data_IF_989391217696
#
_entry.id   IF_989391217696
#
_cell.length_a   1.000
_cell.length_b   1.000
_cell.length_c   1.000
_cell.angle_alpha   90.00
_cell.angle_beta   90.00
_cell.angle_gamma   90.00
#
_symmetry.space_group_name_H-M   'P 1'
#
loop_
_entity.id
_entity.type
_entity.pdbx_description
1 polymer ?
#
# COMPACT_ATOMS: atom_id res chain seq x y z
N UNK A 1 10.56 -5.90 15.44
CA UNK A 1 10.46 -5.36 14.26
C UNK A 1 10.76 -5.08 13.19
N UNK A 2 10.27 -5.48 12.18
CA UNK A 2 11.15 -5.21 11.17
C UNK A 2 10.40 -4.62 9.81
N UNK A 3 11.17 -3.52 8.85
CA UNK A 3 10.25 -3.47 7.59
C UNK A 3 9.62 -2.36 8.42
N UNK A 4 9.25 -1.09 8.73
CA UNK A 4 8.15 0.28 8.41
C UNK A 4 8.21 1.34 7.11
N UNK A 5 7.11 1.06 7.00
CA UNK A 5 6.55 1.70 6.05
C UNK A 5 5.98 2.64 6.39
N UNK A 6 6.02 4.25 5.67
CA UNK A 6 5.48 5.31 6.07
C UNK A 6 4.90 5.74 5.39
N UNK A 7 3.20 6.59 5.54
CA UNK A 7 2.43 7.72 4.89
C UNK A 7 2.31 9.08 5.58
N UNK A 8 1.94 9.65 5.00
CA UNK A 8 1.72 11.25 5.38
C UNK A 8 0.38 11.22 4.50
N UNK A 9 -0.69 11.28 5.83
CA UNK A 9 -2.20 12.06 5.52
C UNK A 9 -3.07 12.83 6.72
N UNK A 10 -3.92 13.27 5.91
CA UNK A 10 -4.92 14.26 6.76
C UNK A 10 -6.22 13.33 7.06
N UNK A 11 -5.95 12.54 8.34
CA UNK A 11 -6.71 11.29 8.57
C UNK A 11 -7.75 12.14 8.79
N UNK A 12 -8.08 13.27 10.38
CA UNK A 12 -9.02 14.07 10.68
C UNK A 12 -9.30 14.91 10.25
N UNK A 13 -9.33 15.44 8.82
CA UNK A 13 -9.50 16.63 8.36
C UNK A 13 -8.94 17.94 8.66
N UNK A 14 -8.29 17.77 9.76
CA UNK A 14 -7.81 18.60 9.77
C UNK A 14 -7.11 20.39 9.18
N UNK A 15 -6.55 19.54 8.31
CA UNK A 15 -5.94 20.39 6.86
C UNK A 15 -4.20 20.07 7.02
N UNK A 16 -3.82 19.06 8.28
CA UNK A 16 -2.45 18.78 8.27
C UNK A 16 -2.29 17.82 8.50
N UNK A 17 -0.77 17.47 7.45
CA UNK A 17 -0.84 15.69 7.47
C UNK A 17 -0.47 14.79 8.56
N UNK A 18 -0.88 13.71 9.04
CA UNK A 18 -0.63 12.83 10.05
C UNK A 18 0.56 11.93 9.83
N UNK A 19 0.89 11.56 10.70
CA UNK A 19 1.89 10.38 10.20
C UNK A 19 1.42 9.02 10.27
N UNK A 20 1.79 8.10 9.39
CA UNK A 20 1.03 6.25 9.69
C UNK A 20 2.25 5.82 9.19
N UNK A 21 2.20 4.75 10.29
CA UNK A 21 3.97 3.73 10.25
C UNK A 21 2.98 2.14 10.44
N UNK A 22 3.02 1.40 9.14
CA UNK A 22 3.06 0.37 8.97
C UNK A 22 4.24 -0.54 9.70
N UNK A 23 4.07 -1.69 10.18
CA UNK A 23 4.74 -2.37 11.28
C UNK A 23 4.28 -3.46 11.48
N UNK A 24 5.53 -4.42 10.88
CA UNK A 24 5.58 -5.95 11.06
C UNK A 24 6.06 -6.58 12.49
N UNK A 25 4.94 -7.07 13.10
CA UNK A 25 5.49 -7.44 14.17
C UNK A 25 5.82 -9.36 14.94
N UNK A 26 6.97 -9.54 14.31
CA UNK A 26 7.65 -11.17 14.60
C UNK A 26 7.58 -11.78 15.99
N UNK A 27 6.91 -11.26 17.06
CA UNK A 27 6.88 -11.95 18.74
C UNK A 27 6.67 -12.95 18.62
N UNK A 28 5.16 -13.58 18.18
CA UNK A 28 4.62 -14.29 18.18
C UNK A 28 4.91 -15.79 16.89
N UNK A 29 5.74 -14.89 16.03
CA UNK A 29 6.06 -16.15 14.72
C UNK A 29 7.54 -16.48 14.49
N UNK A 30 8.29 -17.22 15.60
CA UNK A 30 9.35 -17.01 15.89
C UNK A 30 9.29 -18.71 14.73
N UNK A 31 10.33 -19.20 13.88
CA UNK A 31 11.49 -19.88 13.59
C UNK A 31 11.32 -21.33 14.28
N UNK A 32 11.74 -21.09 15.47
CA UNK A 32 12.30 -21.67 16.66
C UNK A 32 11.39 -22.84 17.37
N UNK A 33 11.53 -23.95 17.37
CA UNK A 33 10.72 -24.99 17.37
C UNK A 33 9.21 -24.87 17.03
N UNK A 34 8.93 -24.33 15.74
CA UNK A 34 7.84 -23.98 14.83
C UNK A 34 6.70 -25.02 14.52
N UNK A 35 7.38 -26.04 14.59
CA UNK A 35 6.62 -27.02 14.17
C UNK A 35 6.36 -28.28 15.28
N UNK A 36 4.84 -28.81 15.24
CA UNK A 36 4.59 -29.96 16.11
C UNK A 36 5.39 -31.12 15.46
N UNK A 37 5.14 -32.26 16.00
CA UNK A 37 5.63 -33.71 16.02
C UNK A 37 4.91 -34.06 14.67
N UNK A 38 4.01 -34.00 14.73
CA UNK A 38 2.99 -33.93 13.27
C UNK A 38 3.76 -32.92 11.75
N UNK A 39 4.57 -32.49 12.20
CA UNK A 39 5.00 -30.93 11.00
C UNK A 39 4.19 -29.96 10.72
N UNK A 40 3.11 -29.32 11.83
CA UNK A 40 2.41 -28.40 11.63
C UNK A 40 2.80 -27.09 12.70
N UNK A 41 2.74 -26.27 11.64
CA UNK A 41 2.51 -24.77 11.72
C UNK A 41 2.70 -24.52 13.88
N UNK A 42 2.97 -24.38 14.95
CA UNK A 42 2.41 -24.17 16.10
C UNK A 42 2.52 -22.87 16.69
N UNK A 43 3.58 -21.85 16.07
CA UNK A 43 3.57 -20.88 17.00
C UNK A 43 2.33 -19.65 16.11
N UNK A 44 2.65 -18.76 16.83
CA UNK A 44 1.84 -17.52 16.62
C UNK A 44 1.60 -17.20 15.07
N UNK A 45 0.80 -16.46 14.89
CA UNK A 45 0.63 -15.55 13.12
C UNK A 45 1.66 -14.41 13.61
N UNK A 46 2.02 -13.85 12.23
CA UNK A 46 2.95 -12.86 11.90
C UNK A 46 2.43 -11.39 11.69
N UNK A 47 1.89 -10.97 12.39
CA UNK A 47 1.16 -9.76 12.72
C UNK A 47 1.90 -8.48 11.76
N UNK A 48 0.79 -7.91 11.35
CA UNK A 48 1.30 -6.58 10.15
C UNK A 48 0.38 -5.12 11.53
N UNK A 49 0.47 -4.47 12.60
CA UNK A 49 -0.26 -3.20 12.47
C UNK A 49 0.24 -2.06 12.19
N UNK A 50 -0.48 -1.12 11.83
CA UNK A 50 -1.04 0.15 11.62
C UNK A 50 -0.61 0.60 12.49
N UNK A 51 0.03 2.26 12.71
CA UNK A 51 -0.29 3.08 13.90
C UNK A 51 -0.23 4.25 12.84
N UNK A 52 -0.59 4.84 14.23
CA UNK A 52 -1.31 6.49 13.10
C UNK A 52 -1.04 7.10 14.65
N UNK A 53 -0.34 8.78 13.91
CA UNK A 53 0.25 9.66 14.71
C UNK A 53 -0.26 10.79 14.53
N UNK A 54 -1.34 11.21 15.39
CA UNK A 54 -1.67 12.90 14.80
C UNK A 54 -0.70 13.70 14.78
N UNK A 55 -0.81 14.58 14.10
CA UNK A 55 -0.05 15.53 13.96
C UNK A 55 -0.49 17.64 14.40
N UNK A 56 -0.72 17.31 15.70
CA UNK A 56 -1.01 18.28 16.52
C UNK A 56 -0.34 19.65 16.40
N UNK A 57 0.97 19.89 15.46
CA UNK A 57 1.99 20.90 15.08
C UNK A 57 0.95 21.94 13.64
N UNK A 58 1.77 21.79 13.00
CA UNK A 58 1.16 22.40 11.43
C UNK A 58 2.59 21.77 10.23
N UNK A 59 2.23 21.54 9.05
CA UNK A 59 3.08 21.09 8.33
C UNK A 59 4.46 21.34 8.60
N UNK A 60 4.91 22.94 8.45
CA UNK A 60 6.31 23.09 8.65
C UNK A 60 6.66 22.92 10.10
N UNK A 61 6.05 22.57 10.99
CA UNK A 61 6.35 22.18 12.74
C UNK A 61 5.36 21.45 13.34
N UNK A 62 5.94 19.95 12.12
CA UNK A 62 4.98 18.69 12.80
C UNK A 62 5.04 18.48 14.48
N UNK A 63 3.98 18.11 15.27
CA UNK A 63 3.97 17.66 16.44
C UNK A 63 3.11 16.01 16.86
N UNK A 64 3.80 15.14 16.51
CA UNK A 64 3.27 13.66 16.65
C UNK A 64 2.66 13.69 18.30
N UNK A 65 1.84 12.99 18.18
CA UNK A 65 1.25 12.20 19.96
C UNK A 65 1.81 10.91 19.56
N UNK A 66 1.60 9.98 21.32
CA UNK A 66 2.35 9.13 20.88
C UNK A 66 1.53 7.76 19.36
N UNK A 67 2.33 7.11 19.44
CA UNK A 67 1.61 6.23 18.77
C UNK A 67 0.39 5.94 18.74
N UNK A 68 -0.79 5.12 18.33
CA UNK A 68 -2.07 4.54 18.56
C UNK A 68 -2.22 3.48 17.67
N UNK A 69 -2.54 2.52 17.67
CA UNK A 69 -2.48 1.51 17.20
C UNK A 69 -4.15 1.56 16.17
N UNK A 70 -4.20 1.35 15.40
CA UNK A 70 -5.37 1.62 13.99
C UNK A 70 -6.35 0.63 14.49
N UNK A 71 -7.56 0.97 14.27
CA UNK A 71 -8.72 -0.21 14.83
C UNK A 71 -9.57 -0.45 13.15
N UNK A 72 -10.10 -1.55 12.91
CA UNK A 72 -10.89 -1.99 11.91
C UNK A 72 -12.08 -3.11 12.81
N UNK A 73 -13.18 -2.46 12.30
CA UNK A 73 -14.54 -2.18 13.20
C UNK A 73 -13.98 -2.23 14.84
N UNK A 74 -14.41 -3.27 15.82
CA UNK A 74 -14.07 -3.35 17.20
C UNK A 74 -12.47 -4.03 17.67
N UNK A 75 -11.68 -4.66 16.41
CA UNK A 75 -10.53 -5.33 16.55
C UNK A 75 -9.47 -4.36 15.81
N UNK A 76 -8.06 -4.50 16.44
CA UNK A 76 -6.98 -4.23 15.95
C UNK A 76 -6.54 -4.46 14.70
N UNK A 77 -7.00 -3.33 13.84
CA UNK A 77 -6.33 -3.71 12.15
C UNK A 77 -4.91 -4.48 11.75
N UNK A 78 -4.87 -5.63 11.85
CA UNK A 78 -4.16 -6.71 11.40
C UNK A 78 -4.11 -7.12 10.26
N UNK A 79 -3.05 -6.94 9.84
CA UNK A 79 -2.69 -7.74 8.19
C UNK A 79 -1.64 -8.64 8.34
N UNK A 80 -1.12 -9.14 7.62
CA UNK A 80 -0.47 -10.67 7.28
C UNK A 80 1.39 -9.83 7.59
N UNK A 81 1.63 -9.81 8.48
CA UNK A 81 3.51 -9.14 8.19
C UNK A 81 3.56 -7.85 8.51
N UNK A 82 4.05 -7.21 7.12
CA UNK A 82 4.83 -5.84 6.83
C UNK A 82 3.83 -5.10 5.85
N UNK A 83 2.71 -4.91 6.70
CA UNK A 83 1.92 -3.85 6.08
C UNK A 83 2.65 -2.33 5.34
N UNK A 84 2.43 -2.25 4.43
CA UNK A 84 2.27 -1.27 3.47
C UNK A 84 0.59 -0.09 3.15
N UNK A 85 0.18 0.59 4.08
CA UNK A 85 -0.61 1.43 3.83
C UNK A 85 -0.63 2.40 3.03
N UNK A 86 -1.81 2.54 2.31
CA UNK A 86 -2.15 3.81 1.55
C UNK A 86 -3.58 4.09 1.19
N UNK A 87 -3.65 5.60 1.35
CA UNK A 87 -4.88 5.98 1.56
C UNK A 87 -5.16 7.05 0.19
N UNK A 88 -6.61 6.52 -0.12
CA UNK A 88 -7.67 7.39 -1.06
C UNK A 88 -8.51 7.30 -1.08
N UNK A 89 -9.65 8.05 -1.67
CA UNK A 89 -11.16 7.80 -1.62
C UNK A 89 -11.81 6.73 -2.59
N UNK A 90 -10.84 5.53 -2.21
CA UNK A 90 -11.52 4.60 -3.37
C UNK A 90 -12.62 4.15 -3.66
N UNK A 91 -13.42 4.50 -3.12
CA UNK A 91 -15.04 4.46 -3.34
C UNK A 91 -16.09 5.53 -3.46
N UNK A 92 -15.29 6.49 -3.54
CA UNK A 92 -15.72 7.85 -3.89
C UNK A 92 -16.88 8.75 -3.57
N UNK A 93 -17.01 8.27 -1.91
CA UNK A 93 -17.56 9.09 -0.92
C UNK A 93 -17.37 10.48 -0.13
N UNK A 94 -16.05 10.87 -0.49
CA UNK A 94 -15.45 11.66 -0.50
C UNK A 94 -14.50 11.69 1.22
N UNK A 95 -14.49 10.29 1.61
CA UNK A 95 -13.32 10.45 2.69
C UNK A 95 -12.34 9.10 2.43
N UNK A 96 -11.60 9.13 3.32
CA UNK A 96 -10.02 8.35 2.64
C UNK A 96 -10.01 7.03 3.61
N UNK A 97 -10.30 5.75 2.47
CA UNK A 97 -10.07 4.46 2.67
C UNK A 97 -8.49 4.11 2.33
N UNK A 98 -8.42 2.57 2.88
CA UNK A 98 -7.20 2.39 3.66
C UNK A 98 -6.81 1.04 2.58
N UNK A 99 -6.40 1.17 1.13
CA UNK A 99 -5.68 -0.38 0.97
C UNK A 99 -4.14 -0.49 1.19
N UNK A 100 -3.93 -1.73 2.53
CA UNK A 100 -2.77 -2.03 2.64
C UNK A 100 -1.89 -3.36 1.67
N UNK A 101 -0.63 -3.25 1.69
CA UNK A 101 -0.06 -4.10 0.70
C UNK A 101 0.68 -5.29 1.86
N UNK A 102 0.93 -6.51 1.81
CA UNK A 102 1.35 -7.25 2.99
C UNK A 102 2.29 -7.86 2.66
N UNK A 103 2.92 -8.61 3.41
CA UNK A 103 4.03 -9.53 3.43
C UNK A 103 4.30 -10.32 2.64
N UNK A 104 2.99 -10.78 1.87
CA UNK A 104 2.68 -12.00 0.78
C UNK A 104 2.32 -10.85 -0.64
N UNK A 105 1.43 -11.71 -1.50
CA UNK A 105 1.36 -10.98 -2.42
C UNK A 105 0.21 -10.27 -2.94
N UNK A 106 -0.58 -10.00 -1.95
CA UNK A 106 -1.90 -9.58 -1.71
C UNK A 106 -2.33 -8.48 -0.92
N UNK A 107 -3.44 -7.83 -0.95
CA UNK A 107 -3.77 -6.48 -0.68
C UNK A 107 -5.13 -6.61 -0.06
N UNK A 108 -5.46 -6.12 0.97
CA UNK A 108 -6.59 -5.83 1.69
C UNK A 108 -7.15 -4.38 1.81
N UNK A 109 -8.46 -4.20 1.97
CA UNK A 109 -8.84 -2.72 1.71
C UNK A 109 -9.95 -3.03 2.52
N UNK A 110 -9.84 -1.61 3.57
CA UNK A 110 -10.78 -1.00 4.48
C UNK A 110 -11.21 -0.04 4.34
N UNK A 111 -12.67 0.02 4.09
CA UNK A 111 -13.53 1.06 4.11
C UNK A 111 -13.57 1.56 5.37
N UNK A 112 -13.45 3.53 4.73
CA UNK A 112 -14.06 4.42 6.05
C UNK A 112 -15.34 3.96 5.98
N UNK A 113 -15.80 3.91 7.28
CA UNK A 113 -17.33 3.87 7.90
C UNK A 113 -17.52 5.03 8.37
N UNK A 114 -16.75 5.92 8.55
CA UNK A 114 -16.53 6.95 9.53
C UNK A 114 -17.20 8.23 8.74
N UNK A 115 -16.20 9.17 9.18
CA UNK A 115 -16.80 10.91 8.19
C UNK A 115 -14.93 11.72 7.82
N UNK A 116 -14.91 11.95 6.56
CA UNK A 116 -13.50 13.01 6.60
C UNK A 116 -12.63 13.18 7.58
N UNK A 117 -13.37 13.64 8.72
CA UNK A 117 -13.02 14.02 10.00
C UNK A 117 -12.70 13.18 11.22
N UNK A 118 -13.21 12.10 10.91
CA UNK A 118 -13.51 10.86 12.16
C UNK A 118 -13.69 9.89 11.38
N UNK A 119 -12.32 9.11 10.68
CA UNK A 119 -12.18 8.09 10.19
C UNK A 119 -12.99 6.65 11.15
N UNK A 120 -13.05 5.55 10.84
CA UNK A 120 -13.74 4.59 11.30
C UNK A 120 -13.46 3.32 10.11
N UNK A 121 -12.29 2.52 10.03
CA UNK A 121 -12.58 1.78 9.68
C UNK A 121 -13.31 0.75 10.01
N UNK A 122 -13.81 0.01 8.43
CA UNK A 122 -14.47 -1.33 8.50
C UNK A 122 -13.64 -2.51 8.35
N UNK A 123 -14.36 -3.72 8.42
CA UNK A 123 -13.55 -5.11 8.38
C UNK A 123 -12.72 -5.11 7.22
N UNK A 124 -11.44 -5.98 7.36
CA UNK A 124 -10.57 -5.66 5.83
C UNK A 124 -11.68 -6.89 4.88
N UNK A 125 -11.26 -6.39 3.65
CA UNK A 125 -11.71 -7.21 2.31
C UNK A 125 -10.39 -7.56 1.81
N UNK A 126 -10.21 -8.60 1.04
CA UNK A 126 -9.19 -9.39 0.06
C UNK A 126 -9.67 -8.54 -1.37
N UNK A 127 -8.91 -8.00 -2.10
CA UNK A 127 -9.14 -7.06 -2.92
C UNK A 127 -9.26 -8.30 -4.01
N UNK A 128 -10.10 -8.57 -4.96
CA UNK A 128 -10.08 -9.23 -6.10
C UNK A 128 -10.40 -8.61 -7.36
N UNK A 129 -10.09 -9.00 -8.72
CA UNK A 129 -10.46 -8.57 -9.82
C UNK A 129 -11.63 -8.51 -10.38
N UNK A 130 -12.16 -7.81 -11.40
CA UNK A 130 -13.69 -8.39 -12.06
C UNK A 130 -13.92 -9.17 -12.01
N UNK A 131 -13.45 -10.18 -12.87
CA UNK A 131 -13.78 -12.17 -12.61
C UNK A 131 -13.90 -11.99 -11.41
N UNK A 132 -13.62 -11.78 -10.26
CA UNK A 132 -13.39 -12.26 -8.84
C UNK A 132 -12.67 -13.09 -8.55
N UNK A 133 -10.99 -12.86 -9.46
CA UNK A 133 -9.95 -13.55 -9.05
C UNK A 133 -8.89 -13.04 -8.06
N UNK A 134 -8.57 -13.46 -7.33
CA UNK A 134 -7.94 -13.05 -6.27
C UNK A 134 -7.02 -11.94 -6.60
N UNK A 135 -6.77 -10.54 -6.27
CA UNK A 135 -5.96 -9.57 -7.12
C UNK A 135 -4.55 -9.49 -6.15
N UNK A 136 -3.52 -10.30 -7.21
CA UNK A 136 -2.12 -10.54 -6.17
C UNK A 136 -1.12 -10.36 -7.35
N UNK A 137 0.18 -9.78 -6.61
CA UNK A 137 1.55 -9.94 -7.13
C UNK A 137 1.97 -11.19 -7.51
N UNK A 138 3.30 -11.02 -8.07
CA UNK A 138 3.80 -12.73 -8.48
C UNK A 138 4.62 -12.76 -7.38
N UNK A 139 5.23 -11.85 -6.70
CA UNK A 139 6.40 -12.08 -5.76
C UNK A 139 5.36 -11.28 -4.72
N UNK A 140 6.40 -11.76 -3.08
CA UNK A 140 6.17 -10.92 -2.03
C UNK A 140 6.88 -9.28 -1.41
N UNK A 141 6.67 -9.41 -0.39
CA UNK A 141 6.71 -8.02 0.05
C UNK A 141 6.41 -6.80 -1.10
N UNK A 142 5.02 -6.99 -0.76
CA UNK A 142 5.08 -5.44 -1.73
C UNK A 142 4.62 -4.30 -1.17
N UNK A 143 4.88 -3.15 -2.08
CA UNK A 143 4.96 -2.18 -1.63
C UNK A 143 4.17 -1.39 -2.88
N UNK A 144 2.72 -1.10 -2.74
CA UNK A 144 2.23 -0.04 -3.41
C UNK A 144 2.10 1.23 -3.01
N UNK A 145 1.65 2.10 -3.91
CA UNK A 145 1.53 3.65 -3.98
C UNK A 145 0.40 3.64 -4.78
N UNK A 146 -0.34 4.65 -4.19
CA UNK A 146 -0.99 5.43 -4.77
C UNK A 146 -1.44 6.93 -5.79
N UNK A 147 -1.88 6.70 -6.95
CA UNK A 147 -1.57 7.57 -8.16
C UNK A 147 -2.55 7.42 -9.28
N UNK A 148 -3.26 8.59 -9.54
CA UNK A 148 -4.27 8.45 -10.55
C UNK A 148 -2.87 8.64 -11.97
N UNK A 149 -3.10 7.10 -12.69
CA UNK A 149 -1.88 6.80 -13.67
C UNK A 149 -2.34 7.23 -14.62
N UNK A 150 -3.86 6.68 -15.21
CA UNK A 150 -4.32 7.17 -16.74
C UNK A 150 -5.19 8.32 -16.69
N UNK A 151 -5.48 9.39 -15.29
CA UNK A 151 -5.87 10.09 -15.63
C UNK A 151 -7.14 10.77 -16.10
N UNK A 152 -8.01 9.16 -15.34
CA UNK A 152 -9.38 9.05 -15.91
C UNK A 152 -10.16 9.52 -14.42
N UNK A 153 -10.02 9.47 -12.82
CA UNK A 153 -9.91 10.10 -12.05
C UNK A 153 -10.38 8.92 -10.91
N UNK A 154 -10.12 7.61 -11.04
CA UNK A 154 -9.69 6.88 -9.95
C UNK A 154 -8.34 6.13 -9.94
N UNK A 155 -8.26 6.28 -8.34
CA UNK A 155 -6.94 6.13 -8.16
C UNK A 155 -6.42 4.56 -8.47
N UNK A 156 -5.25 4.46 -9.00
CA UNK A 156 -4.83 3.06 -9.35
C UNK A 156 -3.21 3.16 -8.28
N UNK A 157 -2.87 2.06 -8.61
CA UNK A 157 -1.43 1.01 -7.71
C UNK A 157 -0.59 1.02 -8.62
N UNK A 158 0.72 1.92 -7.98
CA UNK A 158 1.96 1.52 -8.46
C UNK A 158 2.79 0.59 -7.66
N UNK A 159 3.21 -0.55 -7.74
CA UNK A 159 3.00 -1.77 -6.77
C UNK A 159 4.83 -2.41 -7.13
N UNK A 160 5.86 -2.55 -5.85
CA UNK A 160 7.25 -2.91 -5.71
C UNK A 160 6.89 -4.15 -5.23
N UNK A 161 7.81 -4.73 -5.91
CA UNK A 161 7.82 -6.42 -5.09
C UNK A 161 10.04 -6.46 -4.59
N UNK A 162 9.52 -7.94 -3.61
CA UNK A 162 10.75 -8.28 -3.50
C UNK A 162 11.90 -8.56 -4.45
N UNK A 163 11.75 -8.42 -5.70
CA UNK A 163 12.54 -8.70 -6.92
C UNK A 163 12.86 -7.53 -7.42
N UNK A 164 12.01 -6.60 -7.28
CA UNK A 164 12.77 -5.16 -7.77
C UNK A 164 11.61 -4.78 -9.01
N UNK A 165 11.32 -5.48 -9.56
CA UNK A 165 10.16 -5.51 -10.43
C UNK A 165 9.11 -4.01 -9.94
N UNK A 166 8.12 -3.71 -10.58
CA UNK A 166 7.33 -2.74 -10.51
C UNK A 166 6.16 -2.79 -11.26
N UNK A 167 4.85 -3.30 -11.00
CA UNK A 167 3.43 -3.58 -11.74
C UNK A 167 2.90 -2.10 -11.47
N UNK A 168 1.81 -1.93 -12.46
CA UNK A 168 0.28 -0.52 -12.68
C UNK A 168 -0.97 -1.89 -12.25
N UNK A 169 -1.18 -1.71 -11.71
CA UNK A 169 -2.52 -1.84 -11.13
C UNK A 169 -3.87 -1.13 -11.56
N UNK A 170 -4.35 -1.08 -12.60
CA UNK A 170 -5.31 0.19 -13.03
C UNK A 170 -6.65 -0.51 -12.18
N UNK A 171 -7.36 0.68 -11.38
CA UNK A 171 -8.68 0.85 -11.25
C UNK A 171 -9.29 0.52 -11.89
N UNK A 172 -10.47 -0.51 -12.28
CA UNK A 172 -11.50 -0.65 -13.18
C UNK A 172 -13.08 0.02 -12.37
N UNK A 173 -12.68 0.82 -11.33
CA UNK A 173 -14.06 1.42 -11.05
C UNK A 173 -14.18 0.58 -9.60
N UNK A 174 -15.74 0.85 -9.22
CA UNK A 174 -16.33 0.24 -7.77
C UNK A 174 -17.12 -0.63 -8.02
N UNK A 175 -17.16 -2.24 -7.10
CA UNK A 175 -18.40 -2.99 -7.24
C UNK A 175 -18.93 -2.61 -5.96
N UNK A 176 -20.42 -3.41 -6.57
CA UNK A 176 -21.89 -2.84 -5.94
C UNK A 176 -21.56 -3.03 -4.48
N UNK A 177 -20.44 -3.61 -3.57
CA UNK A 177 -20.37 -3.85 -2.76
C UNK A 177 -19.65 -2.44 -1.58
N UNK A 178 -19.27 -1.69 -3.17
CA UNK A 178 -17.99 -0.56 -2.29
C UNK A 178 -16.62 -1.10 -1.98
N UNK A 179 -16.17 -1.96 -3.22
CA UNK A 179 -14.74 -2.18 -2.75
C UNK A 179 -14.45 -1.67 -4.20
N UNK A 180 -13.40 -1.16 -4.34
CA UNK A 180 -12.08 -0.95 -5.21
C UNK A 180 -12.23 -2.49 -5.98
N UNK A 181 -12.15 -2.35 -7.30
CA UNK A 181 -11.96 -3.54 -8.31
C UNK A 181 -10.30 -3.23 -9.55
N UNK A 182 -9.29 -3.73 -9.45
CA UNK A 182 -8.75 -3.47 -10.25
C UNK A 182 -8.39 -4.72 -11.39
N UNK A 183 -7.61 -4.25 -12.62
CA UNK A 183 -7.19 -4.96 -13.48
C UNK A 183 -5.84 -5.89 -12.64
N UNK A 184 -5.99 -7.01 -13.42
CA UNK A 184 -4.46 -8.07 -13.28
C UNK A 184 -3.35 -7.26 -12.84
N UNK A 185 -2.15 -7.11 -12.63
CA UNK A 185 -0.73 -6.80 -12.49
C UNK A 185 -0.29 -6.82 -13.65
N UNK A 186 -0.04 -5.50 -14.19
CA UNK A 186 0.83 -5.10 -15.07
C UNK A 186 2.10 -4.99 -14.80
N UNK A 187 3.27 -5.44 -15.17
CA UNK A 187 4.70 -5.59 -15.09
C UNK A 187 5.39 -4.71 -16.05
N UNK A 188 5.39 -3.35 -15.38
CA UNK A 188 6.42 -2.20 -16.59
C UNK A 188 7.60 -2.80 -16.97
N UNK A 189 7.77 -2.13 -18.21
CA UNK A 189 8.78 -2.72 -19.37
C UNK A 189 9.94 -1.28 -19.52
N UNK A 190 10.79 -1.69 -19.48
CA UNK A 190 12.17 -0.95 -20.22
C UNK A 190 13.25 -1.51 -21.24
N UNK A 191 11.97 -1.29 -22.36
CA UNK A 191 12.67 -0.86 -23.59
C UNK A 191 12.46 -2.41 -24.03
N UNK A 192 13.53 -3.31 -23.36
CA UNK A 192 13.27 -4.42 -23.99
C UNK A 192 13.28 -5.84 -22.74
N UNK A 193 13.02 -4.67 -21.43
CA UNK A 193 12.80 -5.66 -20.44
C UNK A 193 11.84 -5.36 -19.55
N UNK A 194 11.52 -5.93 -18.13
CA UNK A 194 10.86 -5.63 -17.62
C UNK A 194 11.64 -4.80 -16.21
N UNK A 195 11.03 -3.53 -15.90
CA UNK A 195 11.56 -2.56 -15.17
C UNK A 195 11.88 -3.16 -13.78
N UNK A 196 12.83 -3.09 -13.44
CA UNK A 196 13.63 -3.69 -12.33
C UNK A 196 14.90 -2.77 -11.83
N UNK A 197 14.42 -2.48 -10.59
CA UNK A 197 14.94 -1.71 -9.60
C UNK A 197 15.80 -2.09 -8.13
N UNK A 198 16.80 -3.19 -8.47
CA UNK A 198 17.36 -3.53 -7.06
C UNK A 198 16.34 -4.88 -6.59
N UNK A 199 16.43 -4.50 -5.46
CA UNK A 199 15.74 -5.69 -4.52
C UNK A 199 14.38 -4.82 -3.56
N UNK A 200 13.33 -5.30 -2.95
CA UNK A 200 12.25 -4.21 -2.05
C UNK A 200 12.18 -3.05 -3.18
N UNK A 201 12.11 -2.85 -3.97
CA UNK A 201 11.59 -1.55 -4.39
C UNK A 201 10.45 -0.62 -4.06
N UNK A 202 10.43 0.11 -3.80
CA UNK A 202 9.72 1.54 -2.85
C UNK A 202 9.36 1.91 -4.05
N UNK A 203 8.45 2.45 -4.77
CA UNK A 203 8.02 3.24 -6.03
C UNK A 203 7.46 4.45 -4.92
N UNK A 204 7.64 5.48 -6.18
CA UNK A 204 6.96 6.71 -5.79
C UNK A 204 6.35 7.37 -7.43
N UNK A 205 5.36 8.57 -7.29
CA UNK A 205 4.85 8.52 -8.45
C UNK A 205 4.80 9.82 -8.54
N UNK A 206 5.37 10.49 -9.22
CA UNK A 206 5.73 11.95 -10.04
C UNK A 206 6.34 12.70 -11.04
N UNK A 207 5.49 13.47 -11.48
CA UNK A 207 5.88 14.27 -12.80
C UNK A 207 6.89 15.17 -12.22
N UNK A 208 8.43 14.44 -12.82
CA UNK A 208 9.65 14.54 -12.31
C UNK A 208 9.90 15.35 -13.29
N UNK A 209 10.24 15.93 -14.47
CA UNK A 209 10.82 16.15 -15.54
C UNK A 209 9.84 17.44 -16.16
N UNK A 210 8.40 17.49 -15.55
CA UNK A 210 7.62 18.53 -15.93
C UNK A 210 6.35 18.45 -17.20
N UNK A 211 6.50 17.34 -18.20
CA UNK A 211 6.29 16.51 -19.62
C UNK A 211 4.83 16.58 -19.30
N UNK A 212 3.98 16.44 -18.08
CA UNK A 212 2.90 16.43 -17.90
C UNK A 212 1.91 14.93 -17.88
N UNK A 213 3.29 13.73 -17.42
CA UNK A 213 3.22 12.45 -17.44
C UNK A 213 3.13 11.92 -16.36
N UNK A 214 3.23 10.98 -15.58
CA UNK A 214 3.94 9.96 -14.18
C UNK A 214 5.53 9.79 -14.27
N UNK A 215 6.05 10.11 -13.39
CA UNK A 215 7.64 8.98 -13.39
C UNK A 215 7.29 8.10 -12.95
N UNK A 216 8.19 7.57 -12.79
CA UNK A 216 8.44 6.92 -10.74
C UNK A 216 10.17 7.53 -10.52
N UNK A 217 10.34 7.76 -9.34
CA UNK A 217 11.13 7.76 -8.40
C UNK A 217 11.20 6.67 -7.25
N UNK A 218 12.14 5.51 -7.21
CA UNK A 218 12.68 4.42 -6.68
C UNK A 218 13.31 4.42 -5.68
N UNK A 219 13.29 3.62 -4.54
CA UNK A 219 14.26 3.35 -3.72
C UNK A 219 14.30 1.69 -3.70
N UNK A 220 15.83 1.37 -3.04
CA UNK A 220 15.73 -0.36 -3.05
C UNK A 220 16.82 -0.55 -1.79
N UNK A 221 16.80 -1.52 -1.29
CA UNK A 221 17.42 -2.02 -0.05
C UNK A 221 18.80 -1.92 -0.08
N UNK A 222 19.43 -1.74 -1.52
CA UNK A 222 20.71 -1.07 -1.35
C UNK A 222 21.21 0.25 -1.00
N UNK A 223 19.89 1.41 -1.01
CA UNK A 223 20.11 2.37 -0.59
C UNK A 223 20.59 3.40 -1.91
N UNK A 224 20.40 2.72 -2.90
CA UNK A 224 20.04 3.57 -3.93
C UNK A 224 19.01 4.03 -4.26
N UNK A 225 18.95 5.29 -4.90
CA UNK A 225 17.49 6.27 -5.27
C UNK A 225 17.83 6.11 -6.97
N UNK A 226 16.58 5.96 -7.43
CA UNK A 226 16.49 6.07 -9.21
C UNK A 226 15.70 6.89 -10.08
N UNK A 227 15.68 7.02 -10.94
CA UNK A 227 14.58 7.86 -11.55
C UNK A 227 14.10 7.45 -12.90
N UNK A 228 12.99 6.30 -13.37
CA UNK A 228 12.30 5.67 -14.38
C UNK A 228 11.61 6.41 -14.98
N UNK A 229 12.07 7.41 -16.28
CA UNK A 229 10.86 8.20 -16.97
C UNK A 229 9.60 7.22 -17.53
N UNK A 230 8.79 7.80 -17.64
CA UNK A 230 7.59 7.18 -18.64
C UNK A 230 8.20 8.20 -20.11
N UNK A 231 8.15 7.10 -20.92
CA UNK A 231 8.80 7.84 -22.08
C UNK A 231 7.75 7.97 -22.96
N UNK A 232 6.54 7.29 -22.77
CA UNK A 232 5.53 7.60 -24.14
C UNK A 232 4.29 8.25 -23.28
N UNK A 233 4.15 8.48 -22.16
CA UNK A 233 3.16 9.21 -21.21
C UNK A 233 1.77 8.33 -21.47
N UNK A 234 1.49 7.36 -21.67
CA UNK A 234 0.46 6.51 -22.11
C UNK A 234 0.25 5.90 -21.31
N UNK A 235 -1.76 5.47 -20.47
CA UNK A 235 -1.82 5.10 -19.97
C UNK A 235 -1.54 3.98 -19.52
N UNK A 236 -0.97 3.12 -20.58
CA UNK A 236 0.07 1.90 -19.96
C UNK A 236 1.51 1.73 -20.54
N UNK A 237 2.15 2.50 -20.11
CA UNK A 237 3.45 2.70 -20.36
C UNK A 237 4.63 1.81 -20.87
N UNK A 238 5.39 1.86 -21.69
CA UNK A 238 5.92 1.04 -22.58
C UNK A 238 8.15 1.11 -22.42
#
# INVERSE_FOLDING_TARGET
VRANQWKLADLDGDGVDDLVVGVGDWADYGWDNAFDERGLWKNGPLHGWIYWLKNEGTSSEPKYISPQKMMAGDAVLDVYGMPSPNFADWDQDGDLDLICGEFLDGFTYFRNEGTPNAFRFGEGKRLVTQDDRRLKMDLQMIVPVTVDWDRDGDMDLVCGDEDGRVALLVCEGVGSDGVPQFASPHYLQQRAQRVKFGALVTPWSVDWDGDGDEDLICGNTAGYVGWIENLDGGAMPR
#
